data_IF_859113415257
#
_entry.id   IF_859113415257
#
_cell.length_a   1.000
_cell.length_b   1.000
_cell.length_c   1.000
_cell.angle_alpha   90.00
_cell.angle_beta   90.00
_cell.angle_gamma   90.00
#
_symmetry.space_group_name_H-M   'P 1'
#
loop_
_entity.id
_entity.type
_entity.pdbx_description
1 polymer ?
#
# COMPACT_ATOMS: atom_id res chain seq x y z
N UNK A 1 -23.00 42.11 29.23
CA UNK A 1 -23.52 40.98 28.32
C UNK A 1 -23.26 40.41 26.95
N UNK A 2 -21.88 40.02 26.73
CA UNK A 2 -21.15 39.53 25.34
C UNK A 2 -21.41 37.95 25.04
N UNK A 3 -22.48 37.33 23.88
CA UNK A 3 -22.37 36.08 23.89
C UNK A 3 -21.17 35.97 22.85
N UNK A 4 -20.26 35.73 23.47
CA UNK A 4 -18.89 35.36 22.88
C UNK A 4 -18.56 33.22 23.17
N UNK A 5 -19.65 32.66 22.81
CA UNK A 5 -19.25 31.32 23.15
C UNK A 5 -20.65 30.61 22.03
N UNK A 6 -20.21 30.74 20.81
CA UNK A 6 -20.75 29.75 19.81
C UNK A 6 -20.06 29.38 19.02
N UNK A 7 -19.26 30.56 18.13
CA UNK A 7 -18.72 30.35 16.70
C UNK A 7 -17.14 29.62 16.70
N UNK A 8 -16.71 29.12 18.12
CA UNK A 8 -15.42 28.11 18.46
C UNK A 8 -16.15 26.50 17.56
N UNK A 9 -17.30 26.14 18.48
CA UNK A 9 -17.56 25.09 18.12
C UNK A 9 -17.88 24.17 17.00
N UNK A 10 -18.20 25.40 16.37
CA UNK A 10 -18.90 25.05 14.69
C UNK A 10 -17.53 24.93 13.89
N UNK A 11 -16.43 25.42 14.31
CA UNK A 11 -14.89 25.56 13.51
C UNK A 11 -14.44 23.68 13.81
N UNK A 12 -14.58 23.47 15.23
CA UNK A 12 -13.95 22.03 15.60
C UNK A 12 -14.65 20.90 14.58
N UNK A 13 -15.71 21.05 14.56
CA UNK A 13 -16.77 19.70 14.23
C UNK A 13 -16.62 19.53 12.22
N UNK A 14 -16.30 20.90 11.57
CA UNK A 14 -16.13 20.85 10.31
C UNK A 14 -15.16 20.44 9.88
N UNK A 15 -13.69 20.83 11.08
CA UNK A 15 -12.48 19.96 10.75
C UNK A 15 -11.68 18.54 10.95
N UNK A 16 -13.25 18.17 12.00
CA UNK A 16 -13.23 16.78 12.07
C UNK A 16 -13.89 15.90 11.11
N UNK A 17 -14.79 16.44 10.22
CA UNK A 17 -15.34 15.84 8.77
C UNK A 17 -14.42 16.06 7.73
N UNK A 18 -13.33 16.87 7.45
CA UNK A 18 -12.52 17.22 6.35
C UNK A 18 -11.39 16.43 7.09
N UNK A 19 -11.24 15.84 8.41
CA UNK A 19 -9.78 14.87 8.23
C UNK A 19 -9.85 13.22 8.21
N UNK A 20 -11.15 13.16 7.93
CA UNK A 20 -11.50 11.71 7.19
C UNK A 20 -10.63 11.86 5.74
N UNK A 21 -9.49 11.88 5.84
CA UNK A 21 -8.52 11.54 4.65
C UNK A 21 -8.52 10.20 4.40
N UNK A 22 -8.95 10.26 2.68
CA UNK A 22 -9.27 8.34 1.72
C UNK A 22 -8.30 7.77 2.23
N UNK A 23 -8.01 7.43 3.67
CA UNK A 23 -6.88 6.42 4.06
C UNK A 23 -6.87 4.88 3.18
N UNK A 24 -5.78 4.91 2.49
CA UNK A 24 -5.49 4.28 1.80
C UNK A 24 -5.86 2.69 2.17
N UNK A 25 -6.67 1.50 1.78
CA UNK A 25 -6.37 0.61 2.32
C UNK A 25 -6.19 -0.53 1.19
N UNK A 26 -4.95 -1.13 2.17
CA UNK A 26 -4.26 -2.44 0.46
C UNK A 26 -4.75 -3.73 1.35
N UNK A 27 -4.64 -4.81 0.48
CA UNK A 27 -4.49 -6.29 0.72
C UNK A 27 -2.89 -6.32 1.57
N UNK A 28 -2.89 -7.27 2.49
CA UNK A 28 -1.77 -7.58 3.16
C UNK A 28 -1.58 -9.33 3.56
N UNK A 29 -0.72 -9.39 3.13
CA UNK A 29 0.07 -10.73 3.60
C UNK A 29 1.64 -10.83 4.44
N UNK A 30 1.54 -11.03 5.49
CA UNK A 30 3.45 -11.19 5.86
C UNK A 30 3.94 -12.00 5.59
N UNK A 31 5.37 -11.88 5.57
CA UNK A 31 6.26 -12.20 4.85
C UNK A 31 7.02 -13.46 4.63
N UNK A 32 6.30 -14.34 5.57
CA UNK A 32 6.79 -15.54 5.49
C UNK A 32 5.70 -16.81 5.54
N UNK A 33 4.95 -16.42 5.52
CA UNK A 33 3.90 -17.05 5.53
C UNK A 33 3.07 -17.82 4.44
N UNK A 34 3.49 -19.28 3.95
CA UNK A 34 3.31 -20.16 2.63
C UNK A 34 1.97 -19.68 1.91
N UNK A 35 1.00 -19.32 2.76
CA UNK A 35 -0.37 -19.13 2.84
C UNK A 35 -0.71 -17.66 2.26
N UNK A 36 0.24 -16.94 1.91
CA UNK A 36 -0.07 -15.95 1.06
C UNK A 36 0.11 -16.20 -0.47
N UNK A 37 0.17 -17.51 -1.20
CA UNK A 37 -0.22 -17.95 -2.19
C UNK A 37 -1.70 -18.09 -2.49
N UNK A 38 -2.04 -18.40 -1.70
CA UNK A 38 -3.87 -18.39 -1.19
C UNK A 38 -4.50 -17.00 -0.66
N UNK A 39 -5.38 -16.28 -1.56
CA UNK A 39 -5.91 -14.77 -1.25
C UNK A 39 -7.15 -15.04 -0.39
N UNK A 40 -7.35 -16.26 0.20
CA UNK A 40 -8.26 -16.61 1.63
C UNK A 40 -7.57 -15.96 3.03
N UNK A 41 -6.06 -15.72 2.70
CA UNK A 41 -5.32 -15.75 4.14
C UNK A 41 -4.85 -14.19 3.93
N UNK A 42 -5.43 -13.45 3.04
CA UNK A 42 -5.24 -11.76 3.24
C UNK A 42 -5.94 -10.70 4.26
N UNK A 43 -5.55 -10.27 4.98
CA UNK A 43 -6.56 -9.20 5.16
C UNK A 43 -6.03 -7.64 4.48
N UNK A 44 -7.02 -6.76 4.97
CA UNK A 44 -6.74 -5.08 4.68
C UNK A 44 -6.77 -4.78 5.76
N UNK A 45 -5.50 -3.67 5.16
CA UNK A 45 -4.55 -2.91 6.19
C UNK A 45 -4.49 -1.17 5.58
N UNK A 46 -5.18 -0.63 6.67
CA UNK A 46 -4.92 0.78 6.29
C UNK A 46 -3.55 1.29 6.70
N UNK A 47 -3.60 2.07 5.33
CA UNK A 47 -1.76 2.37 5.56
C UNK A 47 -1.81 3.96 6.47
N UNK A 48 -0.52 3.99 7.07
CA UNK A 48 -0.81 4.88 8.20
C UNK A 48 -0.59 6.41 7.44
N UNK A 49 0.70 6.42 6.25
CA UNK A 49 1.51 7.58 5.39
C UNK A 49 -0.04 7.86 4.69
N UNK A 50 -0.39 9.59 3.90
CA UNK A 50 -0.98 9.87 3.25
C UNK A 50 -0.69 9.53 1.57
N UNK A 51 0.91 9.32 1.46
CA UNK A 51 1.53 8.72 0.08
C UNK A 51 1.70 7.51 0.47
N UNK A 52 0.87 6.54 0.80
CA UNK A 52 1.37 5.08 0.47
C UNK A 52 0.76 4.88 -0.72
N UNK A 53 1.04 3.59 -1.19
CA UNK A 53 0.67 2.67 -2.63
C UNK A 53 0.91 1.22 -2.35
N UNK A 54 -0.31 0.83 -2.66
CA UNK A 54 -0.80 -0.71 -2.42
C UNK A 54 0.51 -1.84 -3.37
N UNK A 55 1.19 -2.37 -2.42
CA UNK A 55 2.38 -3.03 -3.13
C UNK A 55 1.93 -4.66 -3.20
N UNK A 56 2.65 -5.58 -4.29
CA UNK A 56 2.83 -6.93 -4.53
C UNK A 56 3.67 -7.60 -5.32
N UNK A 57 4.26 -8.28 -4.58
CA UNK A 57 5.63 -8.61 -5.04
C UNK A 57 5.68 -10.23 -4.79
N UNK A 58 5.54 -10.71 -6.04
CA UNK A 58 5.82 -12.33 -6.17
C UNK A 58 7.59 -12.94 -7.01
N UNK A 59 8.44 -13.69 -5.90
CA UNK A 59 9.03 -14.02 -6.00
C UNK A 59 9.16 -16.02 -6.32
N UNK A 60 9.64 -16.17 -7.33
CA UNK A 60 9.58 -17.89 -7.57
C UNK A 60 11.13 -18.14 -8.38
N UNK A 61 11.90 -19.20 -7.02
CA UNK A 61 12.92 -19.48 -7.17
C UNK A 61 13.12 -20.95 -7.08
N UNK A 62 14.05 -21.02 -5.67
CA UNK A 62 14.29 -22.48 -4.80
C UNK A 62 12.85 -22.38 -3.93
N UNK A 63 12.45 -21.29 -3.21
CA UNK A 63 10.94 -21.26 -2.61
C UNK A 63 10.16 -20.11 -3.48
N UNK A 64 8.97 -20.45 -3.07
CA UNK A 64 8.19 -19.16 -3.60
C UNK A 64 7.82 -18.07 -2.30
N UNK A 65 7.82 -16.96 -2.72
CA UNK A 65 7.42 -15.70 -1.50
C UNK A 65 6.29 -14.97 -3.04
N UNK A 66 5.50 -14.19 -1.69
CA UNK A 66 4.55 -13.51 -2.42
C UNK A 66 4.49 -12.62 -1.19
N UNK A 67 4.22 -11.25 -1.29
CA UNK A 67 4.33 -10.85 0.22
C UNK A 67 3.85 -9.38 -0.57
N UNK A 68 2.21 -8.78 -0.34
CA UNK A 68 1.51 -7.44 -0.11
C UNK A 68 1.52 -6.52 0.85
N UNK A 69 1.42 -5.51 0.63
CA UNK A 69 0.89 -4.65 1.81
C UNK A 69 1.08 -3.00 1.52
N UNK A 70 1.14 -1.93 2.66
CA UNK A 70 1.65 -0.86 2.36
C UNK A 70 2.71 -0.25 2.04
N UNK A 71 3.24 0.36 1.19
CA UNK A 71 4.04 0.96 0.92
C UNK A 71 4.54 2.73 0.78
N UNK A 72 5.37 3.99 1.15
CA UNK A 72 5.42 4.96 1.05
C UNK A 72 5.67 5.10 -0.25
N UNK A 73 5.01 6.22 -1.36
CA UNK A 73 5.31 6.20 -3.16
C UNK A 73 7.06 6.53 -3.02
N UNK A 74 7.88 7.34 -2.46
CA UNK A 74 9.09 7.21 -2.18
C UNK A 74 9.50 5.59 -2.24
N UNK A 75 9.64 4.83 -1.35
CA UNK A 75 10.43 3.44 -1.20
C UNK A 75 9.60 2.83 -2.76
N UNK A 76 8.41 2.97 -2.91
CA UNK A 76 7.80 2.32 -3.84
C UNK A 76 8.88 2.74 -5.84
N UNK A 77 9.07 3.92 -5.49
CA UNK A 77 9.63 4.62 -6.88
C UNK A 77 11.59 4.30 -6.39
N UNK A 78 12.18 4.68 -5.57
CA UNK A 78 13.26 3.73 -5.20
C UNK A 78 12.99 2.35 -5.92
N UNK A 79 12.28 1.43 -5.05
CA UNK A 79 12.72 -0.09 -5.77
C UNK A 79 12.19 -0.17 -7.40
N UNK A 80 11.25 0.73 -7.72
CA UNK A 80 11.08 0.65 -9.24
C UNK A 80 12.32 0.75 -10.28
N UNK A 81 13.25 1.88 -9.76
CA UNK A 81 14.64 2.45 -10.13
C UNK A 81 15.40 1.16 -10.05
N UNK A 82 15.81 0.54 -8.90
CA UNK A 82 16.93 -0.38 -8.70
C UNK A 82 16.67 -1.92 -9.14
N UNK A 83 15.26 -2.20 -9.13
CA UNK A 83 15.27 -3.59 -9.56
C UNK A 83 14.31 -3.85 -11.08
N UNK A 84 13.91 -2.75 -11.79
CA UNK A 84 12.57 -2.98 -12.79
C UNK A 84 12.83 -2.28 -13.77
N UNK A 85 13.87 -1.20 -14.43
CA UNK A 85 14.31 -0.53 -14.72
C UNK A 85 13.88 -0.70 -16.51
N UNK A 86 12.64 0.20 -16.85
CA UNK A 86 11.99 -0.10 -18.09
C UNK A 86 10.48 0.00 -17.57
N UNK A 87 10.12 -0.52 -16.54
CA UNK A 87 8.92 -0.98 -16.08
C UNK A 87 8.20 -0.51 -15.12
N UNK A 88 6.95 0.24 -15.72
CA UNK A 88 6.08 1.22 -15.05
C UNK A 88 5.17 0.72 -14.08
N UNK A 89 4.74 0.69 -12.67
CA UNK A 89 4.28 0.67 -11.54
C UNK A 89 3.73 -1.21 -11.36
N UNK A 90 3.96 -1.90 -12.55
CA UNK A 90 4.63 -3.27 -12.55
C UNK A 90 4.80 -4.02 -13.86
N UNK A 91 5.67 -5.59 -13.43
CA UNK A 91 6.28 -6.16 -14.56
C UNK A 91 6.99 -7.34 -13.65
N UNK A 92 7.61 -7.89 -14.86
CA UNK A 92 7.95 -9.31 -13.87
C UNK A 92 9.43 -9.36 -14.85
N UNK A 93 10.78 -9.53 -13.87
CA UNK A 93 11.94 -9.45 -14.43
C UNK A 93 11.95 -11.06 -14.24
N UNK A 94 12.73 -11.43 -15.08
CA UNK A 94 13.09 -13.24 -14.99
C UNK A 94 14.46 -12.63 -14.72
N UNK A 95 15.30 -13.58 -13.75
CA UNK A 95 16.50 -13.68 -13.71
C UNK A 95 16.89 -15.05 -13.76
N UNK A 96 18.42 -15.53 -14.16
CA UNK A 96 18.74 -16.98 -14.61
C UNK A 96 18.11 -18.05 -14.19
N UNK A 97 17.64 -18.45 -12.96
CA UNK A 97 16.82 -19.32 -12.18
C UNK A 97 15.14 -18.72 -11.57
N UNK A 98 15.77 -17.70 -11.24
CA UNK A 98 14.73 -16.74 -10.61
C UNK A 98 12.92 -15.90 -11.66
N UNK A 99 12.18 -16.02 -11.23
CA UNK A 99 11.05 -15.08 -11.58
C UNK A 99 10.45 -14.05 -10.30
N UNK A 100 10.70 -12.77 -10.71
CA UNK A 100 10.28 -12.02 -9.76
C UNK A 100 9.09 -10.80 -10.23
N UNK A 101 8.11 -11.20 -10.05
CA UNK A 101 6.88 -9.84 -10.52
C UNK A 101 6.40 -8.81 -9.37
N UNK A 102 6.41 -7.67 -9.75
CA UNK A 102 5.67 -6.66 -8.34
C UNK A 102 4.55 -5.88 -9.26
N UNK A 103 3.46 -5.09 -8.69
CA UNK A 103 2.73 -4.25 -8.74
C UNK A 103 2.84 -3.26 -7.85
N UNK A 104 2.15 -1.98 -7.99
CA UNK A 104 2.04 -0.81 -6.94
C UNK A 104 0.49 -0.09 -7.72
N UNK A 105 0.12 0.29 -6.42
CA UNK A 105 -1.17 1.08 -7.20
C UNK A 105 -1.78 1.77 -6.18
N UNK A 106 -2.66 2.77 -6.33
CA UNK A 106 -3.00 3.66 -5.38
C UNK A 106 -4.63 3.65 -5.52
N UNK A 107 -5.34 2.40 -5.34
CA UNK A 107 -6.78 2.33 -5.18
C UNK A 107 -6.76 1.53 -3.75
N UNK A 108 -8.12 1.36 -3.37
CA UNK A 108 -7.93 0.21 -2.73
C UNK A 108 -7.99 -1.31 -2.66
N UNK A 109 -7.78 -1.95 -2.08
CA UNK A 109 -7.14 -3.53 -2.61
C UNK A 109 -6.62 -3.97 -3.76
N UNK A 110 -5.88 -2.85 -4.13
CA UNK A 110 -5.69 -2.77 -5.70
C UNK A 110 -4.52 -3.75 -6.18
N UNK A 111 -3.79 -4.48 -5.29
CA UNK A 111 -2.66 -5.36 -5.06
C UNK A 111 -2.56 -6.97 -4.76
#
# INVERSE_FOLDING_TARGET
MQPMRKSVLHVFLLCWLLSVSDALECRTCDKIDPSCDTPSNDYNQVCDDENSVCYSWFHRGAETNVQRGCMSTISAEYKLIQETIGHRNEGCVKRMRTFDCFKFCSRDACN
#
